data_IF_825552880640
#
_entry.id   IF_825552880640
#
_cell.length_a   1.000
_cell.length_b   1.000
_cell.length_c   1.000
_cell.angle_alpha   90.00
_cell.angle_beta   90.00
_cell.angle_gamma   90.00
#
_symmetry.space_group_name_H-M   'P 1'
#
loop_
_entity.id
_entity.type
_entity.pdbx_description
1 polymer ?
#
# COMPACT_ATOMS: atom_id res chain seq x y z
N UNK A 1 67.56 13.22 13.51
CA UNK A 1 67.29 12.50 14.82
C UNK A 1 65.54 13.15 15.25
N UNK A 2 65.55 14.44 15.77
CA UNK A 2 64.16 15.13 16.38
C UNK A 2 62.86 14.90 14.92
N UNK A 3 63.40 15.30 13.87
CA UNK A 3 62.52 15.38 12.47
C UNK A 3 61.71 14.67 12.62
N UNK A 4 62.74 12.73 12.73
CA UNK A 4 62.25 11.52 12.49
C UNK A 4 61.66 11.16 13.43
N UNK A 5 61.55 11.53 14.62
CA UNK A 5 60.77 11.36 15.88
C UNK A 5 59.42 11.96 15.63
N UNK A 6 59.66 13.32 15.51
CA UNK A 6 58.38 14.05 15.25
C UNK A 6 57.30 13.99 14.11
N UNK A 7 57.80 13.03 12.67
CA UNK A 7 57.16 12.68 11.67
C UNK A 7 56.63 11.20 12.26
N UNK A 8 57.28 10.31 13.02
CA UNK A 8 56.62 9.24 13.43
C UNK A 8 55.80 9.21 14.67
N UNK A 9 56.12 10.27 15.71
CA UNK A 9 54.79 11.01 16.57
C UNK A 9 53.78 11.24 15.32
N UNK A 10 53.72 12.21 14.53
CA UNK A 10 52.81 12.30 13.82
C UNK A 10 51.91 10.98 13.20
N UNK A 11 52.62 10.16 12.17
CA UNK A 11 51.80 9.31 12.06
C UNK A 11 51.03 8.10 12.88
N UNK A 12 51.68 8.03 14.42
CA UNK A 12 51.25 7.12 15.01
C UNK A 12 49.91 8.10 15.10
N UNK A 13 50.36 9.18 15.21
CA UNK A 13 48.36 10.14 16.20
C UNK A 13 47.79 10.10 15.02
N UNK A 14 47.87 10.30 13.69
CA UNK A 14 47.19 10.09 12.56
C UNK A 14 46.28 8.29 12.09
N UNK A 15 47.60 7.32 12.82
CA UNK A 15 46.72 5.64 12.90
C UNK A 15 45.83 5.57 14.08
N UNK A 16 46.55 6.35 15.27
CA UNK A 16 45.31 6.04 16.00
C UNK A 16 43.94 7.22 15.64
N UNK A 17 44.22 8.17 15.40
CA UNK A 17 42.82 8.91 14.74
C UNK A 17 41.84 8.28 13.12
N UNK A 18 42.61 7.27 12.65
CA UNK A 18 42.45 6.12 10.84
C UNK A 18 41.47 5.15 12.20
N UNK A 19 42.12 4.85 13.12
CA UNK A 19 41.43 3.73 14.13
C UNK A 19 40.38 3.41 14.37
N UNK A 20 40.27 4.52 15.15
CA UNK A 20 38.75 5.46 15.84
C UNK A 20 37.53 5.65 14.43
N UNK A 21 38.03 6.20 13.17
CA UNK A 21 37.12 6.45 12.28
C UNK A 21 36.88 4.96 11.63
N UNK A 22 37.36 4.20 11.53
CA UNK A 22 37.07 2.41 11.38
C UNK A 22 36.58 2.22 11.71
N UNK A 23 36.58 2.04 13.11
CA UNK A 23 35.37 1.36 13.99
C UNK A 23 34.51 2.30 14.09
N UNK A 24 34.18 3.64 14.30
CA UNK A 24 32.77 4.60 13.82
C UNK A 24 31.73 3.77 12.37
N UNK A 25 33.01 4.09 11.49
CA UNK A 25 32.33 3.46 10.10
C UNK A 25 32.30 1.75 10.54
N UNK A 26 32.65 1.01 10.70
CA UNK A 26 31.86 -0.60 10.92
C UNK A 26 31.30 -0.73 12.03
N UNK A 27 30.91 0.02 13.04
CA UNK A 27 29.26 0.58 13.69
C UNK A 27 28.44 0.83 12.73
N UNK A 28 28.74 2.35 12.70
CA UNK A 28 27.57 3.15 11.56
C UNK A 28 26.91 1.32 9.85
N UNK A 29 28.09 1.03 9.26
CA UNK A 29 27.66 -0.27 8.29
C UNK A 29 26.51 -1.52 9.29
N UNK A 30 26.91 -1.73 10.26
CA UNK A 30 26.26 -2.90 11.42
C UNK A 30 24.87 -2.00 11.30
N UNK A 31 24.43 -0.98 11.67
CA UNK A 31 23.32 -0.01 11.96
C UNK A 31 22.98 -0.59 10.22
N UNK A 32 23.61 -0.10 9.48
CA UNK A 32 22.82 0.25 8.20
C UNK A 32 22.41 -1.53 7.61
N UNK A 33 23.72 -2.22 8.01
CA UNK A 33 22.66 -4.07 7.80
C UNK A 33 21.74 -4.54 8.32
N UNK A 34 21.36 -4.30 9.37
CA UNK A 34 20.02 -4.14 9.96
C UNK A 34 18.96 -3.76 9.55
N UNK A 35 18.90 -2.60 9.28
CA UNK A 35 18.06 -1.41 8.81
C UNK A 35 17.84 -2.36 7.27
N UNK A 36 19.01 -2.61 6.44
CA UNK A 36 18.66 -3.21 5.56
C UNK A 36 18.00 -4.32 5.09
N UNK A 37 18.36 -5.23 6.18
CA UNK A 37 17.73 -6.34 6.27
C UNK A 37 15.98 -6.48 6.90
N UNK A 38 15.48 -5.29 7.99
CA UNK A 38 14.30 -4.59 8.32
C UNK A 38 13.48 -4.32 7.05
N UNK A 39 14.37 -3.56 5.99
CA UNK A 39 13.54 -3.01 5.36
C UNK A 39 12.96 -4.49 4.25
N UNK A 40 14.16 -5.46 4.00
CA UNK A 40 13.63 -6.44 3.22
C UNK A 40 12.04 -7.24 4.14
N UNK A 41 12.63 -7.31 5.03
CA UNK A 41 11.57 -8.04 5.97
C UNK A 41 10.07 -7.70 5.54
N UNK A 42 10.30 -6.15 5.84
CA UNK A 42 8.96 -5.40 5.74
C UNK A 42 8.47 -5.42 4.28
N UNK A 43 9.42 -5.36 3.17
CA UNK A 43 9.08 -5.80 1.53
C UNK A 43 8.13 -6.85 1.78
N UNK A 44 8.49 -8.13 2.27
CA UNK A 44 8.01 -9.66 2.05
C UNK A 44 6.86 -9.34 2.87
N UNK A 45 7.05 -8.53 4.06
CA UNK A 45 5.58 -8.83 4.71
C UNK A 45 4.60 -7.69 3.99
N UNK A 46 4.67 -6.76 3.18
CA UNK A 46 3.80 -5.54 2.75
C UNK A 46 3.34 -5.98 1.19
N UNK A 47 4.30 -6.96 0.73
CA UNK A 47 3.68 -7.93 -0.78
C UNK A 47 2.95 -8.68 0.26
N UNK A 48 2.80 -9.60 1.09
CA UNK A 48 1.75 -10.45 1.15
C UNK A 48 0.26 -10.00 1.38
N UNK A 49 0.60 -8.81 2.27
CA UNK A 49 -0.80 -7.79 2.86
C UNK A 49 -1.39 -7.44 1.65
N UNK A 50 -0.50 -6.94 0.10
CA UNK A 50 -0.82 -6.23 -1.00
C UNK A 50 -1.36 -7.65 -2.10
N UNK A 51 -1.12 -8.67 -1.60
CA UNK A 51 -1.30 -9.79 -2.19
C UNK A 51 -3.02 -10.22 -1.57
N UNK A 52 -2.86 -10.56 -0.19
CA UNK A 52 -4.69 -10.31 0.61
C UNK A 52 -5.77 -9.65 0.03
N UNK A 53 -5.09 -7.90 -0.14
CA UNK A 53 -6.13 -7.24 -0.30
C UNK A 53 -6.15 -6.92 -1.73
N UNK A 54 -5.51 -7.38 -2.71
CA UNK A 54 -6.11 -7.79 -4.07
C UNK A 54 -7.15 -9.04 -3.93
N UNK A 55 -6.92 -10.32 -3.30
CA UNK A 55 -7.54 -11.17 -3.32
C UNK A 55 -9.26 -10.63 -2.98
N UNK A 56 -9.47 -9.86 -1.85
CA UNK A 56 -10.66 -9.55 -0.93
C UNK A 56 -11.04 -8.08 -2.00
N UNK A 57 -10.08 -7.20 -2.57
CA UNK A 57 -11.18 -7.00 -3.76
C UNK A 57 -11.68 -7.64 -5.13
N UNK A 58 -11.08 -8.58 -5.33
CA UNK A 58 -11.54 -9.46 -6.77
C UNK A 58 -13.06 -10.33 -5.99
N UNK A 59 -13.01 -10.56 -4.64
CA UNK A 59 -14.08 -10.80 -4.01
C UNK A 59 -15.25 -10.34 -3.72
N UNK A 60 -14.95 -8.43 -3.23
CA UNK A 60 -15.91 -7.92 -3.62
C UNK A 60 -16.62 -7.40 -4.67
N UNK A 61 -15.55 -7.69 -5.99
CA UNK A 61 -15.83 -7.32 -7.20
C UNK A 61 -17.44 -8.54 -7.89
N UNK A 62 -16.79 -9.30 -7.28
CA UNK A 62 -17.61 -10.71 -7.98
C UNK A 62 -18.84 -10.69 -7.13
N UNK A 63 -18.65 -10.03 -5.87
CA UNK A 63 -20.56 -9.37 -4.92
C UNK A 63 -21.14 -8.57 -5.55
N UNK A 64 -20.58 -7.43 -6.06
CA UNK A 64 -20.97 -6.28 -7.04
C UNK A 64 -21.85 -6.70 -8.41
N UNK A 65 -21.25 -7.68 -9.10
CA UNK A 65 -21.52 -8.27 -10.14
C UNK A 65 -23.27 -9.21 -10.19
N UNK A 66 -22.84 -9.69 -8.59
CA UNK A 66 -24.13 -10.51 -8.10
C UNK A 66 -25.32 -9.37 -7.84
N UNK A 67 -25.27 -8.23 -7.28
CA UNK A 67 -25.77 -7.42 -7.03
C UNK A 67 -26.44 -6.98 -8.10
N UNK A 68 -26.13 -6.61 -9.26
CA UNK A 68 -26.28 -5.87 -10.42
C UNK A 68 -27.19 -7.20 -11.35
N UNK A 69 -26.75 -9.03 -11.33
CA UNK A 69 -27.61 -9.65 -12.01
C UNK A 69 -29.06 -9.54 -10.97
N UNK A 70 -28.90 -9.30 -9.46
CA UNK A 70 -30.21 -9.58 -9.05
C UNK A 70 -30.91 -7.89 -9.29
N UNK A 71 -30.40 -6.92 -9.28
CA UNK A 71 -31.24 -5.79 -9.66
C UNK A 71 -31.81 -5.93 -11.14
N UNK A 72 -30.85 -6.07 -12.39
CA UNK A 72 -31.71 -7.18 -13.50
C UNK A 72 -32.71 -7.53 -13.54
N UNK A 73 -32.73 -9.07 -12.61
CA UNK A 73 -33.68 -9.91 -12.54
C UNK A 73 -35.43 -9.33 -11.37
N UNK A 74 -34.95 -8.51 -10.90
CA UNK A 74 -35.98 -7.39 -10.09
C UNK A 74 -36.42 -6.52 -11.09
N UNK A 75 -35.90 -5.97 -11.93
CA UNK A 75 -36.69 -4.92 -12.67
C UNK A 75 -37.18 -6.04 -13.80
N UNK A 76 -36.73 -7.03 -14.33
CA UNK A 76 -37.48 -7.89 -14.99
C UNK A 76 -38.81 -8.35 -14.35
N UNK A 77 -39.15 -8.58 -13.23
CA UNK A 77 -40.33 -9.16 -12.44
C UNK A 77 -41.24 -7.39 -11.52
N UNK A 78 -40.62 -6.38 -11.88
CA UNK A 78 -41.47 -5.81 -11.49
C UNK A 78 -42.07 -4.81 -12.82
N UNK A 79 -41.65 -5.40 -14.25
CA UNK A 79 -42.11 -5.09 -15.37
C UNK A 79 -43.55 -6.18 -15.89
N UNK A 80 -43.03 -7.66 -15.51
CA UNK A 80 -44.46 -8.47 -15.42
C UNK A 80 -45.13 -7.46 -14.35
N UNK A 81 -44.84 -7.49 -13.43
CA UNK A 81 -46.08 -6.95 -12.59
C UNK A 81 -47.04 -5.69 -13.01
N UNK A 82 -46.05 -4.95 -13.87
CA UNK A 82 -46.85 -3.58 -14.54
C UNK A 82 -47.83 -4.14 -15.26
N UNK A 83 -47.44 -5.02 -16.62
CA UNK A 83 -48.18 -6.06 -17.19
C UNK A 83 -49.55 -6.47 -16.80
N UNK A 84 -49.34 -7.01 -15.51
CA UNK A 84 -50.40 -7.72 -15.23
C UNK A 84 -51.50 -6.59 -14.05
N UNK A 85 -51.08 -5.53 -13.59
CA UNK A 85 -51.58 -4.30 -13.40
C UNK A 85 -52.28 -4.02 -14.42
N UNK A 86 -52.06 -3.83 -15.71
CA UNK A 86 -52.37 -3.21 -16.68
C UNK A 86 -53.40 -4.07 -17.08
N UNK A 87 -53.47 -5.44 -17.57
CA UNK A 87 -54.79 -6.03 -17.23
C UNK A 87 -55.86 -6.36 -16.16
N UNK A 88 -55.23 -5.95 -15.06
CA UNK A 88 -56.05 -6.09 -13.66
C UNK A 88 -57.10 -4.74 -13.80
N UNK A 89 -56.36 -3.48 -14.01
CA UNK A 89 -57.50 -2.16 -15.09
C UNK A 89 -58.00 -2.32 -16.00
N UNK A 90 -57.88 -2.91 -16.81
CA UNK A 90 -58.54 -3.49 -18.34
C UNK A 90 -59.90 -4.35 -17.64
N UNK A 91 -59.85 -5.43 -17.14
CA UNK A 91 -60.57 -6.16 -16.21
C UNK A 91 -61.75 -5.07 -15.48
N UNK A 92 -61.04 -4.73 -14.37
CA UNK A 92 -61.69 -3.76 -13.51
C UNK A 92 -62.88 -2.59 -14.73
N UNK A 93 -61.88 -2.08 -15.59
CA UNK A 93 -62.87 -1.55 -16.81
C UNK A 93 -64.27 -1.62 -17.27
N UNK A 94 -63.99 -3.29 -17.88
CA UNK A 94 -64.49 -4.01 -18.27
C UNK A 94 -66.01 -4.20 -17.30
N UNK A 95 -65.67 -4.72 -15.93
CA UNK A 95 -66.80 -4.81 -15.33
C UNK A 95 -67.14 -3.94 -15.18
N UNK A 96 -66.71 -2.45 -14.74
CA UNK A 96 -67.81 -1.35 -14.78
C UNK A 96 -68.38 -1.27 -15.94
N UNK A 97 -68.40 -1.43 -17.31
CA UNK A 97 -69.25 -1.58 -18.05
C UNK A 97 -70.26 -1.94 -18.73
N UNK A 98 -70.24 -3.40 -17.48
CA UNK A 98 -70.94 -4.34 -17.48
C UNK A 98 -71.82 -3.93 -16.59
N UNK A 99 -71.60 -3.80 -15.69
CA UNK A 99 -72.83 -3.06 -14.54
C UNK A 99 -73.30 -1.93 -14.85
N UNK A 100 -72.97 -0.76 -15.29
CA UNK A 100 -73.47 0.11 -15.70
C UNK A 100 -74.57 -0.06 -16.87
N UNK A 101 -74.25 -1.48 -18.10
CA UNK A 101 -75.45 -1.74 -18.70
C UNK A 101 -76.42 -2.53 -17.80
N UNK A 102 -75.80 -3.05 -16.97
CA UNK A 102 -76.48 -4.00 -15.96
C UNK A 102 -77.78 -3.19 -15.00
N UNK A 103 -76.97 -2.01 -14.41
CA UNK A 103 -77.75 -1.05 -14.38
C UNK A 103 -79.20 -0.01 -15.09
N UNK A 104 -78.76 0.17 -16.24
CA UNK A 104 -79.58 0.46 -17.34
C UNK A 104 -80.74 -0.46 -17.65
N UNK A 105 -80.20 -1.77 -17.90
CA UNK A 105 -81.64 -3.17 -18.31
C UNK A 105 -82.78 -2.75 -16.95
N UNK A 106 -81.88 -2.61 -15.58
CA UNK A 106 -82.49 -2.61 -14.46
C UNK A 106 -83.51 -1.84 -14.47
N UNK A 107 -83.36 -0.98 -14.58
CA UNK A 107 -84.07 0.76 -14.73
C UNK A 107 -85.38 0.24 -15.94
N UNK A 108 -85.06 -0.31 -17.14
CA UNK A 108 -85.33 -0.52 -18.21
C UNK A 108 -87.15 -1.21 -17.72
N UNK A 109 -86.38 -2.32 -16.67
CA UNK A 109 -87.31 -3.48 -15.94
C UNK A 109 -88.38 -2.70 -15.11
N UNK A 110 -88.04 -1.54 -14.42
CA UNK A 110 -89.00 -1.30 -13.79
C UNK A 110 -89.56 -1.82 -12.43
N UNK A 111 -89.79 -2.14 -11.46
CA UNK A 111 -90.28 -2.52 -10.24
C UNK A 111 -89.43 -4.11 -10.37
N UNK A 112 -89.40 -4.55 -11.31
CA UNK A 112 -89.01 -5.81 -11.27
C UNK A 112 -87.70 -5.94 -10.97
N UNK A 113 -87.08 -4.77 -11.50
CA UNK A 113 -85.67 -4.60 -11.34
C UNK A 113 -84.88 -4.10 -10.97
N UNK A 114 -85.84 -3.59 -9.74
CA UNK A 114 -85.08 -3.13 -8.51
C UNK A 114 -83.82 -3.54 -7.73
N UNK A 115 -83.99 -5.30 -7.26
CA UNK A 115 -82.97 -5.77 -7.41
C UNK A 115 -81.58 -6.03 -7.91
N UNK A 116 -81.84 -6.23 -8.96
CA UNK A 116 -81.04 -6.72 -9.78
C UNK A 116 -80.17 -4.39 -10.20
N UNK A 117 -80.91 -3.86 -9.61
CA UNK A 117 -80.53 -2.05 -9.79
C UNK A 117 -79.21 -2.11 -8.99
N UNK A 118 -79.71 -2.52 -7.62
CA UNK A 118 -78.38 -2.36 -6.17
C UNK A 118 -77.41 -3.37 -6.87
N UNK A 119 -77.50 -4.43 -7.19
CA UNK A 119 -76.43 -5.47 -7.29
C UNK A 119 -75.20 -4.94 -8.20
N UNK A 120 -75.98 -4.65 -9.50
CA UNK A 120 -75.47 -3.13 -10.50
C UNK A 120 -74.29 -2.41 -9.91
N UNK A 121 -75.12 -1.38 -8.83
CA UNK A 121 -74.18 -0.22 -8.38
C UNK A 121 -73.42 -1.08 -7.75
N UNK A 122 -73.60 -1.84 -6.62
CA UNK A 122 -72.28 -3.06 -5.87
C UNK A 122 -70.94 -3.62 -6.73
N UNK A 123 -71.62 -3.95 -7.86
CA UNK A 123 -70.29 -4.56 -8.96
C UNK A 123 -69.36 -3.39 -9.63
N UNK A 124 -70.30 -2.19 -9.71
CA UNK A 124 -69.68 -1.19 -10.14
C UNK A 124 -68.58 -0.09 -8.99
N UNK A 125 -69.37 -0.10 -7.87
CA UNK A 125 -68.52 0.28 -6.83
C UNK A 125 -67.12 -0.65 -6.57
N UNK A 126 -67.86 -1.68 -6.64
CA UNK A 126 -66.41 -3.01 -6.59
C UNK A 126 -65.21 -2.66 -7.59
N UNK A 127 -65.79 -2.35 -9.03
CA UNK A 127 -64.92 -2.25 -10.29
C UNK A 127 -64.24 -0.91 -10.19
N UNK A 128 -64.58 -0.08 -9.57
CA UNK A 128 -63.87 1.34 -9.39
C UNK A 128 -63.11 1.11 -8.36
N UNK A 129 -62.98 0.49 -7.35
CA UNK A 129 -62.38 0.38 -6.12
C UNK A 129 -61.17 -0.31 -6.52
N UNK A 130 -61.25 -1.32 -7.63
CA UNK A 130 -60.56 -2.04 -8.41
C UNK A 130 -59.61 -1.63 -9.18
N UNK A 131 -59.45 -0.36 -9.91
CA UNK A 131 -59.27 0.16 -10.66
C UNK A 131 -58.43 1.21 -9.87
N UNK A 132 -58.92 1.60 -8.88
CA UNK A 132 -57.95 2.64 -7.84
C UNK A 132 -57.08 1.88 -7.35
N UNK A 133 -56.93 0.54 -7.08
CA UNK A 133 -56.03 -0.04 -6.71
C UNK A 133 -54.70 -0.50 -7.33
N UNK A 134 -55.44 -1.08 -8.69
CA UNK A 134 -54.75 -0.97 -9.70
C UNK A 134 -53.83 -0.21 -10.40
N UNK A 135 -54.21 0.64 -10.32
CA UNK A 135 -53.28 2.34 -10.59
C UNK A 135 -52.68 2.56 -9.19
N UNK A 136 -52.81 2.41 -7.98
CA UNK A 136 -51.81 2.89 -6.62
C UNK A 136 -50.73 1.72 -6.50
N UNK A 137 -51.11 0.65 -7.16
CA UNK A 137 -49.68 -0.51 -7.86
C UNK A 137 -48.73 -0.38 -8.29
N UNK A 138 -49.68 0.01 -9.47
CA UNK A 138 -48.64 0.73 -11.07
C UNK A 138 -47.77 2.04 -10.43
N UNK A 139 -48.37 3.14 -9.53
CA UNK A 139 -47.42 3.78 -9.28
C UNK A 139 -45.86 3.35 -8.52
N UNK A 140 -46.69 2.52 -7.22
CA UNK A 140 -45.26 1.93 -6.45
C UNK A 140 -44.37 1.02 -7.47
N UNK A 141 -45.01 0.46 -8.30
CA UNK A 141 -44.14 -0.48 -9.21
C UNK A 141 -43.12 0.45 -10.01
N UNK A 142 -43.51 1.38 -10.27
CA UNK A 142 -42.99 2.93 -11.10
C UNK A 142 -41.52 3.30 -10.26
N UNK A 143 -42.01 3.42 -9.30
CA UNK A 143 -40.99 4.03 -8.27
C UNK A 143 -40.47 2.67 -7.97
N UNK A 144 -40.78 1.70 -7.80
CA UNK A 144 -39.50 0.76 -7.44
C UNK A 144 -38.71 0.27 -8.81
N UNK A 145 -38.91 0.81 -9.84
CA UNK A 145 -38.24 0.35 -10.97
C UNK A 145 -36.83 1.66 -11.09
N UNK A 146 -37.69 2.95 -10.98
CA UNK A 146 -36.68 3.98 -10.30
C UNK A 146 -35.76 4.02 -9.48
N UNK A 147 -35.79 3.37 -8.45
CA UNK A 147 -34.65 2.72 -7.39
C UNK A 147 -33.87 1.71 -7.86
N UNK A 148 -34.32 0.68 -8.48
CA UNK A 148 -33.57 -0.73 -8.98
C UNK A 148 -32.28 0.07 -10.07
N UNK A 149 -33.12 1.43 -11.27
CA UNK A 149 -32.57 1.81 -12.26
C UNK A 149 -30.81 2.89 -11.56
N UNK A 150 -31.42 3.48 -10.12
CA UNK A 150 -30.50 4.12 -9.36
C UNK A 150 -29.40 3.08 -8.99
N UNK A 151 -29.77 1.50 -8.55
CA UNK A 151 -29.25 0.68 -7.48
C UNK A 151 -28.39 0.29 -8.61
N UNK A 152 -28.97 -0.05 -10.31
CA UNK A 152 -27.59 -0.55 -11.34
C UNK A 152 -26.55 0.72 -11.09
N UNK A 153 -27.19 1.79 -11.32
CA UNK A 153 -26.19 2.59 -11.89
C UNK A 153 -25.00 2.60 -10.74
N UNK A 154 -25.58 2.62 -9.27
CA UNK A 154 -24.47 2.43 -7.80
C UNK A 154 -23.21 1.44 -7.93
N UNK A 155 -24.43 0.17 -8.75
CA UNK A 155 -23.62 -0.94 -8.52
C UNK A 155 -22.24 -0.67 -9.63
N UNK A 156 -22.45 -0.20 -11.13
CA UNK A 156 -21.49 -0.07 -11.97
C UNK A 156 -20.31 0.92 -11.72
N UNK A 157 -20.45 1.65 -10.54
CA UNK A 157 -19.66 2.76 -10.25
C UNK A 157 -19.25 2.05 -9.00
N UNK A 158 -19.54 0.92 -8.67
CA UNK A 158 -18.62 0.25 -7.35
C UNK A 158 -17.81 -0.63 -8.13
N UNK A 159 -18.16 -1.14 -9.61
CA UNK A 159 -17.24 -2.24 -10.03
C UNK A 159 -16.08 -1.25 -10.75
N UNK A 160 -16.46 -0.10 -11.39
CA UNK A 160 -15.28 0.73 -12.05
C UNK A 160 -14.25 1.22 -10.60
N UNK A 161 -14.71 1.42 -9.48
CA UNK A 161 -13.89 1.79 -8.62
C UNK A 161 -13.21 0.50 -7.86
N UNK A 162 -13.95 -0.56 -8.05
CA UNK A 162 -12.92 -1.92 -7.58
C UNK A 162 -11.94 -2.32 -8.25
N UNK A 163 -11.95 -2.15 -9.51
CA UNK A 163 -11.11 -2.35 -10.67
C UNK A 163 -10.17 -1.75 -10.59
N UNK A 164 -10.38 0.24 -10.21
CA UNK A 164 -8.95 1.05 -10.00
C UNK A 164 -8.64 0.46 -8.59
N UNK A 165 -9.42 0.26 -7.97
CA UNK A 165 -8.20 -0.32 -6.19
C UNK A 165 -7.72 -1.77 -6.79
N UNK A 166 -8.23 -1.98 -7.64
CA UNK A 166 -7.08 -3.51 -7.99
C UNK A 166 -6.10 -3.10 -8.69
N UNK A 167 -6.20 -2.16 -9.68
CA UNK A 167 -4.58 -1.36 -10.11
C UNK A 167 -3.94 -1.09 -9.57
N UNK A 168 -4.54 -0.07 -7.99
CA UNK A 168 -3.75 0.51 -7.23
C UNK A 168 -2.84 -0.31 -6.71
N UNK A 169 -3.61 -1.12 -5.76
CA UNK A 169 -2.65 -2.69 -5.58
C UNK A 169 -1.64 -3.20 -6.09
N UNK A 170 -1.77 -3.89 -7.48
CA UNK A 170 -0.84 -4.02 -8.18
C UNK A 170 0.50 -3.24 -8.01
N UNK A 171 0.23 -1.73 -8.51
CA UNK A 171 1.24 -0.80 -8.51
C UNK A 171 2.14 -0.86 -7.01
N UNK A 172 1.28 -1.14 -5.98
CA UNK A 172 1.94 -0.91 -4.85
C UNK A 172 2.68 -2.33 -4.94
N UNK A 173 1.97 -3.31 -4.65
CA UNK A 173 2.75 -4.58 -4.77
C UNK A 173 4.47 -5.16 -6.01
N UNK A 174 3.89 -3.82 -7.28
CA UNK A 174 5.06 -3.21 -7.85
C UNK A 174 6.14 -2.80 -6.98
N UNK A 175 5.86 -1.66 -6.27
CA UNK A 175 6.86 -0.85 -6.17
C UNK A 175 7.36 -1.49 -4.73
N UNK A 176 6.85 -2.40 -3.60
CA UNK A 176 7.45 -3.25 -2.88
C UNK A 176 8.45 -4.30 -3.42
N UNK A 177 8.27 -4.69 -5.03
CA UNK A 177 8.94 -5.91 -4.83
C UNK A 177 10.17 -5.15 -5.68
N UNK A 178 10.15 -3.45 -6.17
CA UNK A 178 11.25 -3.02 -6.20
C UNK A 178 12.34 -3.01 -4.84
N UNK A 179 11.40 -2.74 -4.24
CA UNK A 179 12.18 -2.52 -2.25
C UNK A 179 12.76 -3.23 -2.42
N UNK A 180 12.47 -4.87 -2.20
CA UNK A 180 12.92 -6.01 -1.78
C UNK A 180 14.10 -6.29 -3.09
N UNK A 181 14.02 -6.20 -4.22
CA UNK A 181 15.57 -6.02 -5.47
C UNK A 181 16.48 -4.69 -4.75
N UNK A 182 15.95 -3.71 -4.66
CA UNK A 182 16.99 -2.76 -4.12
C UNK A 182 17.80 -3.08 -2.62
N UNK A 183 16.98 -3.71 -1.68
CA UNK A 183 17.37 -4.20 -0.47
C UNK A 183 18.33 -5.12 -0.34
N UNK A 184 18.13 -6.17 -1.04
CA UNK A 184 19.11 -6.97 -1.69
C UNK A 184 20.31 -6.54 -2.33
N UNK A 185 20.12 -5.12 -3.33
CA UNK A 185 21.41 -4.95 -3.76
C UNK A 185 22.74 -4.31 -2.73
N UNK A 186 21.09 -3.23 -2.01
CA UNK A 186 22.22 -2.50 -0.77
C UNK A 186 22.70 -3.83 0.25
N UNK A 187 22.32 -4.93 0.51
CA UNK A 187 22.80 -5.57 1.43
C UNK A 187 24.12 -6.16 0.89
N UNK A 188 24.32 -6.64 -0.16
CA UNK A 188 25.45 -7.09 -0.76
C UNK A 188 26.63 -5.88 -0.75
N UNK A 189 25.98 -4.39 -1.75
CA UNK A 189 27.06 -2.91 -1.51
C UNK A 189 27.43 -3.42 0.08
N UNK A 190 26.90 -3.58 1.38
CA UNK A 190 27.07 -3.40 2.48
C UNK A 190 28.30 -4.34 2.68
N UNK A 191 28.12 -5.35 1.99
CA UNK A 191 28.84 -6.38 2.67
C UNK A 191 30.31 -6.27 1.51
N UNK A 192 30.11 -5.72 0.40
CA UNK A 192 31.63 -5.15 -0.09
C UNK A 192 32.17 -4.33 0.63
N UNK A 193 31.83 -3.29 1.65
CA UNK A 193 31.94 -2.00 2.00
C UNK A 193 32.55 -2.60 3.33
N UNK A 194 31.87 -3.40 4.27
CA UNK A 194 32.73 -3.98 5.29
C UNK A 194 33.98 -4.75 4.81
N UNK A 195 34.16 -5.80 3.81
CA UNK A 195 35.45 -5.67 3.31
C UNK A 195 36.65 -5.28 2.97
N UNK A 196 36.17 -3.79 2.64
CA UNK A 196 36.62 -3.17 2.47
C UNK A 196 37.65 -2.26 3.40
N UNK A 197 36.46 -2.16 4.78
CA UNK A 197 36.89 -1.54 6.06
C UNK A 197 37.71 -2.67 6.65
N UNK A 198 37.79 -3.73 6.91
CA UNK A 198 38.33 -5.00 7.44
C UNK A 198 39.80 -4.63 6.60
N UNK A 199 39.70 -4.54 5.28
CA UNK A 199 40.87 -4.21 4.95
C UNK A 199 42.25 -2.70 5.48
N UNK A 200 40.74 -2.00 5.55
CA UNK A 200 41.65 -0.63 6.32
C UNK A 200 42.15 -0.65 7.51
N UNK A 201 41.45 -1.49 8.38
CA UNK A 201 41.51 -1.81 9.56
C UNK A 201 43.29 -2.55 9.94
N UNK A 202 43.30 -3.63 8.75
CA UNK A 202 44.52 -4.34 8.84
C UNK A 202 45.59 -3.26 8.65
N UNK A 203 45.45 -2.31 7.73
CA UNK A 203 46.39 -1.63 7.30
C UNK A 203 47.09 -0.19 8.32
N UNK A 204 45.84 0.00 8.81
CA UNK A 204 45.72 0.72 10.32
C UNK A 204 46.55 0.31 10.91
N UNK A 205 46.51 -1.02 11.46
CA UNK A 205 47.16 -2.09 12.54
C UNK A 205 48.51 -1.96 12.18
N UNK A 206 48.82 -2.48 10.85
CA UNK A 206 49.83 -2.39 10.21
C UNK A 206 51.19 -0.98 10.56
N UNK A 207 49.83 0.08 9.93
CA UNK A 207 50.76 1.81 10.26
C UNK A 207 51.03 1.22 11.69
N UNK A 208 50.41 1.24 12.68
CA UNK A 208 50.73 1.47 14.30
C UNK A 208 52.10 0.60 14.24
N UNK A 209 52.06 -0.94 13.72
CA UNK A 209 53.06 -1.65 14.50
C UNK A 209 54.34 -0.95 13.96
N UNK A 210 54.29 -0.31 12.56
CA UNK A 210 55.36 -0.03 11.94
C UNK A 210 56.06 1.67 12.39
N UNK A 211 54.95 2.30 13.18
CA UNK A 211 55.44 3.33 13.92
C UNK A 211 55.90 2.69 15.74
N UNK A 212 55.77 2.30 15.99
CA UNK A 212 56.49 1.53 17.22
C UNK A 212 57.75 0.80 16.73
N UNK A 213 57.65 0.31 15.81
CA UNK A 213 58.79 -0.35 15.20
C UNK A 213 60.39 0.98 14.76
N UNK A 214 59.39 1.75 13.89
CA UNK A 214 60.12 3.09 14.07
C UNK A 214 60.19 4.07 15.27
N UNK A 215 59.95 3.94 15.89
CA UNK A 215 60.01 4.22 17.68
C UNK A 215 61.06 4.02 18.52
N UNK A 216 61.15 2.17 18.44
CA UNK A 216 62.37 1.74 18.67
C UNK A 216 63.51 1.68 17.99
N UNK A 217 63.88 2.06 16.32
CA UNK A 217 64.52 2.74 15.61
C UNK A 217 65.41 3.31 16.09
N UNK A 218 64.69 4.46 15.69
CA UNK A 218 64.91 6.22 16.06
C UNK A 218 65.68 6.17 17.49
N UNK A 219 65.07 5.80 18.58
CA UNK A 219 65.93 5.37 19.85
C UNK A 219 67.46 4.98 19.65
N UNK A 220 67.22 3.62 19.14
CA UNK A 220 68.47 3.05 19.28
C UNK A 220 69.12 3.45 18.54
N UNK A 221 69.06 4.01 17.48
CA UNK A 221 70.05 5.00 16.56
C UNK A 221 70.73 6.33 17.44
N UNK A 222 69.69 6.81 18.30
CA UNK A 222 70.13 8.56 18.73
C UNK A 222 70.79 7.52 19.96
N UNK A 223 70.66 6.36 20.79
CA UNK A 223 71.80 6.02 21.55
C UNK A 223 73.02 5.94 21.46
N UNK A 224 72.88 5.14 19.44
CA UNK A 224 74.71 4.59 19.16
C UNK A 224 75.19 5.77 18.38
N UNK A 225 74.18 7.22 18.09
CA UNK A 225 74.90 8.52 18.00
C UNK A 225 75.57 9.28 19.08
N UNK A 226 74.77 9.30 20.27
CA UNK A 226 75.30 9.95 21.67
C UNK A 226 76.41 8.81 22.18
N UNK A 227 76.70 7.31 21.83
CA UNK A 227 78.12 6.52 21.80
C UNK A 227 78.88 7.16 21.28
N UNK A 228 78.37 7.45 19.97
CA UNK A 228 79.57 7.92 19.35
C UNK A 228 80.41 9.03 19.12
N UNK A 229 79.42 10.11 19.52
CA UNK A 229 79.79 11.28 20.19
C UNK A 229 80.44 11.42 21.51
N UNK A 230 80.26 10.11 22.08
CA UNK A 230 81.24 10.07 23.43
C UNK A 230 82.43 9.73 23.23
N UNK A 231 82.29 8.82 22.36
CA UNK A 231 84.03 8.54 21.87
C UNK A 231 84.54 9.49 21.02
N UNK A 232 84.02 10.07 20.08
CA UNK A 232 84.66 11.12 19.30
C UNK A 232 85.51 12.45 20.30
N UNK A 233 84.22 12.61 21.29
CA UNK A 233 85.03 13.77 22.50
C UNK A 233 86.04 13.57 23.27
N UNK A 234 86.44 11.76 23.17
CA UNK A 234 87.72 11.30 24.37
C UNK A 234 88.78 11.54 23.36
N UNK A 235 88.44 11.69 21.92
CA UNK A 235 89.74 11.77 20.88
C UNK A 235 90.13 13.37 20.42
N UNK A 236 89.46 14.30 21.22
CA UNK A 236 90.00 15.82 21.17
C UNK A 236 91.19 16.31 21.81
N UNK A 237 92.15 16.62 21.18
CA UNK A 237 93.41 16.72 21.51
C UNK A 237 93.04 18.26 21.95
N UNK A 238 93.93 18.73 23.02
CA UNK A 238 93.06 20.67 23.89
C UNK A 238 94.11 21.36 22.55
N UNK A 239 93.29 22.49 22.15
CA UNK A 239 93.70 23.80 21.23
C UNK A 239 95.55 24.11 21.69
N UNK A 240 95.55 24.20 20.44
CA UNK A 240 97.24 24.82 20.68
C UNK A 240 97.00 26.34 21.82
N UNK A 241 98.13 26.61 22.53
CA UNK A 241 97.68 27.86 23.21
C UNK A 241 97.64 29.10 22.28
N UNK A 242 96.97 30.14 22.45
CA UNK A 242 96.25 31.12 22.13
C UNK A 242 98.00 31.78 21.68
N UNK A 243 99.29 32.18 20.61
CA UNK A 243 100.19 33.13 20.89
C UNK A 243 99.59 34.52 20.63
N UNK A 244 99.95 35.33 21.41
CA UNK A 244 99.77 36.65 21.17
C UNK A 244 100.20 37.44 20.15
#
# INVERSE_FOLDING_TARGET
MRTLSDENSALAARTEQGAAAVVQTAASMEQLSATVGLNADNAVTASGMAREAAASAQDTGEMVVRVKNTMASTEAASAKINDITTIINSIAFQTNILALNASVEAARAGEQGRGFAVVATEVRNLAQRCAGSAKDIAALITSATTLIQEGVSLAENAEVSMSTMTDSINNVSRVIGEIAVSSEEQSRGIQQARMAVNEVDRITQQNNQMAEQSTTLVSALQQLTEHLNHEVDLFRLPDPPLQH
#
